data_IF_278782035074
#
_entry.id   IF_278782035074
#
_cell.length_a   1.000
_cell.length_b   1.000
_cell.length_c   1.000
_cell.angle_alpha   90.00
_cell.angle_beta   90.00
_cell.angle_gamma   90.00
#
_symmetry.space_group_name_H-M   'P 1'
#
loop_
_entity.id
_entity.type
_entity.pdbx_description
1 polymer ?
#
# COMPACT_ATOMS: atom_id res chain seq x y z
N UNK A 1 -18.01 -19.80 11.02
CA UNK A 1 -17.21 -20.12 10.32
C UNK A 1 -16.07 -19.03 9.27
N UNK A 2 -15.34 -19.65 9.30
CA UNK A 2 -14.20 -18.90 8.50
C UNK A 2 -14.36 -19.30 7.05
N UNK A 3 -14.18 -17.98 6.07
CA UNK A 3 -14.60 -17.56 4.80
C UNK A 3 -13.18 -17.83 4.24
N UNK A 4 -12.57 -18.31 2.98
CA UNK A 4 -11.64 -18.60 2.42
C UNK A 4 -11.39 -17.82 0.94
N UNK A 5 -11.10 -17.33 0.34
CA UNK A 5 -10.77 -16.76 -0.96
C UNK A 5 -9.00 -16.46 -1.61
N UNK A 6 -8.91 -17.37 -2.91
CA UNK A 6 -7.74 -17.14 -3.59
C UNK A 6 -7.47 -15.62 -3.78
N UNK A 7 -6.04 -15.53 -4.23
CA UNK A 7 -5.79 -14.14 -5.20
C UNK A 7 -4.80 -14.66 -5.77
N UNK A 8 -5.08 -14.57 -7.19
CA UNK A 8 -3.85 -15.04 -8.32
C UNK A 8 -3.65 -14.17 -8.91
N UNK A 9 -2.00 -13.89 -9.04
CA UNK A 9 -1.36 -12.81 -10.22
C UNK A 9 -0.13 -13.41 -10.91
N UNK A 10 0.01 -13.23 -12.19
CA UNK A 10 1.49 -14.01 -13.23
C UNK A 10 2.23 -12.65 -13.24
N UNK A 11 3.34 -12.78 -13.55
CA UNK A 11 4.29 -11.84 -13.59
C UNK A 11 5.63 -12.92 -14.36
N UNK A 12 5.42 -11.93 -15.28
CA UNK A 12 6.59 -11.99 -16.75
C UNK A 12 7.48 -10.88 -17.21
N UNK A 13 8.51 -11.07 -17.33
CA UNK A 13 10.07 -10.50 -17.40
C UNK A 13 10.86 -11.51 -18.34
N UNK A 14 11.06 -10.71 -19.56
CA UNK A 14 11.73 -11.44 -20.74
C UNK A 14 12.88 -10.51 -21.17
N UNK A 15 13.89 -10.87 -21.45
CA UNK A 15 15.31 -10.20 -21.83
C UNK A 15 14.66 -9.65 -22.98
N UNK A 16 15.60 -7.85 -22.86
CA UNK A 16 15.66 -7.10 -24.15
C UNK A 16 16.00 -7.54 -25.31
N UNK A 17 15.94 -7.15 -26.34
CA UNK A 17 16.56 -7.84 -27.94
C UNK A 17 18.06 -7.04 -28.23
N UNK A 18 18.21 -6.25 -27.58
CA UNK A 18 19.19 -5.34 -27.30
C UNK A 18 20.39 -5.94 -26.91
N UNK A 19 21.49 -6.07 -28.29
CA UNK A 19 23.18 -6.30 -28.25
C UNK A 19 23.26 -6.53 -26.32
N UNK A 20 23.66 -6.84 -25.54
CA UNK A 20 24.55 -6.96 -24.41
C UNK A 20 26.04 -6.85 -24.90
N UNK A 21 26.44 -5.68 -24.36
CA UNK A 21 28.39 -5.02 -24.44
C UNK A 21 28.34 -6.28 -23.47
N UNK A 22 29.97 -6.67 -24.16
CA UNK A 22 30.59 -7.79 -24.18
C UNK A 22 30.72 -7.99 -22.62
N UNK A 23 30.33 -8.73 -21.77
CA UNK A 23 31.28 -9.22 -20.28
C UNK A 23 29.91 -8.85 -19.05
N UNK A 24 29.46 -8.35 -19.42
CA UNK A 24 28.14 -7.82 -18.04
C UNK A 24 27.27 -8.68 -18.28
N UNK A 25 26.28 -9.38 -17.53
CA UNK A 25 24.87 -9.95 -17.79
C UNK A 25 23.92 -8.59 -16.69
N UNK A 26 23.39 -7.59 -17.24
CA UNK A 26 22.84 -6.69 -16.77
C UNK A 26 21.35 -6.92 -16.93
N UNK A 27 20.70 -7.40 -16.20
CA UNK A 27 19.12 -7.72 -16.33
C UNK A 27 18.50 -6.25 -16.34
N UNK A 28 17.43 -5.98 -17.06
CA UNK A 28 16.65 -4.87 -16.47
C UNK A 28 15.69 -5.52 -15.69
N UNK A 29 15.12 -4.32 -15.33
CA UNK A 29 14.10 -4.56 -14.02
C UNK A 29 12.89 -4.60 -14.05
N UNK A 30 12.58 -4.00 -15.75
CA UNK A 30 11.13 -3.35 -16.36
C UNK A 30 10.52 -5.00 -16.49
N UNK A 31 9.20 -5.38 -16.28
CA UNK A 31 8.29 -6.89 -16.39
C UNK A 31 6.59 -6.18 -15.64
N UNK A 32 6.05 -6.93 -16.68
CA UNK A 32 4.41 -6.71 -16.25
C UNK A 32 4.06 -7.84 -15.16
N UNK A 33 3.11 -7.25 -14.49
CA UNK A 33 2.21 -8.00 -13.36
C UNK A 33 0.70 -8.63 -14.02
N UNK A 34 -0.24 -9.86 -14.61
CA UNK A 34 -1.32 -9.67 -14.75
C UNK A 34 -2.02 -10.54 -13.59
N UNK A 35 -2.82 -9.54 -13.15
CA UNK A 35 -3.89 -9.89 -13.03
C UNK A 35 -5.27 -10.23 -13.74
N UNK A 36 -6.20 -11.29 -13.39
CA UNK A 36 -7.31 -11.92 -14.78
C UNK A 36 -8.58 -10.69 -14.49
N UNK A 37 -8.85 -10.39 -15.72
CA UNK A 37 -10.19 -9.14 -15.87
C UNK A 37 -9.08 -7.99 -15.13
N UNK A 38 -8.02 -7.55 -15.38
CA UNK A 38 -7.83 -6.59 -14.97
C UNK A 38 -6.66 -6.21 -16.12
N UNK A 39 -6.06 -4.93 -16.51
CA UNK A 39 -5.25 -4.39 -17.44
C UNK A 39 -4.04 -4.80 -16.62
N UNK A 40 -2.97 -5.05 -17.46
CA UNK A 40 -1.39 -5.21 -17.04
C UNK A 40 -0.88 -4.10 -16.19
N UNK A 41 -0.10 -4.55 -15.05
CA UNK A 41 1.12 -3.62 -14.23
C UNK A 41 2.03 -3.58 -15.39
N UNK A 42 2.60 -2.57 -15.71
CA UNK A 42 3.91 -2.25 -15.91
C UNK A 42 4.72 -1.60 -14.49
N UNK A 43 5.93 -2.46 -14.50
CA UNK A 43 6.46 -2.48 -12.76
C UNK A 43 8.12 -2.64 -13.14
N UNK A 44 8.59 -1.84 -12.64
CA UNK A 44 10.00 -1.42 -12.63
C UNK A 44 10.84 -2.13 -10.97
N UNK A 45 12.00 -1.51 -10.24
CA UNK A 45 12.24 -1.53 -9.52
C UNK A 45 11.98 -0.37 -8.94
N UNK A 46 12.33 0.06 -7.56
CA UNK A 46 12.13 1.86 -7.39
C UNK A 46 13.37 2.58 -8.08
N UNK A 47 13.22 3.87 -7.89
CA UNK A 47 14.66 4.79 -8.36
C UNK A 47 15.84 4.64 -7.70
N UNK A 48 15.55 4.22 -6.20
CA UNK A 48 16.94 3.74 -5.29
C UNK A 48 17.46 2.90 -5.51
N UNK A 49 16.92 1.80 -6.15
CA UNK A 49 17.42 0.58 -6.27
C UNK A 49 17.72 0.70 -7.60
N UNK A 50 17.87 1.70 -8.84
CA UNK A 50 18.00 1.85 -10.15
C UNK A 50 17.35 1.34 -11.05
N UNK A 51 16.03 1.02 -10.71
CA UNK A 51 14.76 1.36 -11.73
C UNK A 51 14.10 2.43 -12.58
N UNK A 52 13.21 1.94 -13.49
CA UNK A 52 12.54 2.93 -13.99
C UNK A 52 11.25 3.68 -13.09
N UNK A 53 11.59 5.37 -12.79
CA UNK A 53 10.72 6.12 -11.95
C UNK A 53 9.17 6.53 -12.87
N UNK A 54 9.00 6.23 -13.84
CA UNK A 54 8.43 6.31 -14.82
C UNK A 54 6.92 5.24 -14.24
N UNK A 55 7.14 3.75 -14.06
CA UNK A 55 6.62 3.05 -13.33
C UNK A 55 6.51 2.70 -12.38
N UNK A 56 5.37 1.68 -11.41
CA UNK A 56 5.16 1.20 -10.50
C UNK A 56 6.46 0.45 -10.12
N UNK A 57 6.72 0.17 -8.68
CA UNK A 57 7.45 -0.38 -8.21
C UNK A 57 6.92 -1.50 -6.80
N UNK A 58 7.06 -2.87 -6.21
CA UNK A 58 7.11 -3.47 -5.57
C UNK A 58 6.53 -2.82 -4.20
N UNK A 59 7.34 -1.92 -3.96
CA UNK A 59 7.10 -0.68 -2.51
C UNK A 59 6.24 -0.47 -2.91
N UNK A 60 5.67 0.36 -3.87
CA UNK A 60 4.70 1.47 -3.77
C UNK A 60 2.93 0.70 -4.06
N UNK A 61 3.33 -0.33 -4.93
CA UNK A 61 2.36 -1.68 -4.71
C UNK A 61 1.80 -1.83 -3.17
N UNK A 62 3.13 -2.32 -2.63
CA UNK A 62 2.57 -2.68 -1.06
C UNK A 62 1.78 -1.57 -0.29
N UNK A 63 2.64 -0.35 -0.36
CA UNK A 63 2.63 0.67 0.18
C UNK A 63 0.57 1.14 0.01
N UNK A 64 0.11 1.43 -1.46
CA UNK A 64 -0.54 1.21 -2.02
C UNK A 64 -1.65 0.23 -1.74
N UNK A 65 -1.55 -0.86 -1.62
CA UNK A 65 -2.52 -1.40 -1.12
C UNK A 65 -3.06 -1.97 0.28
N UNK A 66 -1.78 -1.17 1.56
CA UNK A 66 -2.24 -1.16 2.29
C UNK A 66 -2.93 0.18 3.15
N UNK A 67 -2.31 0.85 2.30
CA UNK A 67 -3.49 2.21 2.73
C UNK A 67 -4.63 1.90 2.07
N UNK A 68 -5.18 1.50 0.77
CA UNK A 68 -6.33 1.18 0.47
C UNK A 68 -7.27 0.15 1.10
N UNK A 69 -6.90 -0.92 2.12
CA UNK A 69 -7.48 -1.32 2.59
C UNK A 69 -7.97 -0.95 4.06
N UNK A 70 -6.54 -0.16 4.59
CA UNK A 70 -7.20 0.58 6.02
C UNK A 70 -8.06 1.48 5.59
N UNK A 71 -7.93 2.26 4.50
CA UNK A 71 -9.30 3.00 4.39
C UNK A 71 -10.63 2.62 4.52
N UNK A 72 -10.78 1.27 3.78
CA UNK A 72 -12.18 0.43 3.60
C UNK A 72 -12.46 -0.48 4.73
N UNK A 73 -11.76 -0.45 5.13
CA UNK A 73 -11.53 -0.82 6.78
C UNK A 73 -12.26 0.29 7.69
N UNK A 74 -11.40 1.32 7.79
CA UNK A 74 -12.51 2.63 8.34
C UNK A 74 -13.35 3.29 8.21
N UNK A 75 -13.65 3.12 6.87
CA UNK A 75 -15.11 3.26 6.16
C UNK A 75 -16.31 2.38 6.71
N UNK A 76 -15.48 0.96 6.80
CA UNK A 76 -16.43 0.02 7.15
C UNK A 76 -17.01 0.04 8.73
N UNK A 77 -16.22 0.86 9.73
CA UNK A 77 -15.67 0.83 11.12
C UNK A 77 -16.89 2.14 11.40
N UNK A 78 -17.00 3.28 10.29
CA UNK A 78 -17.55 4.27 10.36
C UNK A 78 -19.12 4.66 10.30
N UNK A 79 -19.59 3.50 8.93
CA UNK A 79 -20.56 2.82 8.88
C UNK A 79 -21.44 2.29 10.10
N UNK A 80 -20.43 1.29 10.79
CA UNK A 80 -21.11 0.80 12.22
C UNK A 80 -21.44 1.81 12.95
N UNK A 81 -21.23 2.71 12.89
CA UNK A 81 -21.08 4.05 14.30
C UNK A 81 -21.84 5.07 13.37
N UNK A 82 -22.72 4.88 12.44
CA UNK A 82 -23.43 6.22 11.88
C UNK A 82 -22.19 7.61 11.52
N UNK A 83 -21.36 7.35 11.34
CA UNK A 83 -20.57 8.53 11.46
C UNK A 83 -20.17 8.75 9.81
N UNK A 84 -21.15 10.12 8.94
CA UNK A 84 -21.07 9.99 7.65
C UNK A 84 -19.86 10.99 7.38
N UNK A 85 -19.26 10.32 6.54
CA UNK A 85 -17.59 10.72 6.16
C UNK A 85 -18.13 11.68 4.68
N UNK A 86 -17.64 12.46 4.49
CA UNK A 86 -17.00 13.45 3.54
C UNK A 86 -16.35 13.40 2.53
N UNK A 87 -15.31 13.23 3.20
CA UNK A 87 -13.74 12.82 2.22
C UNK A 87 -12.48 12.01 3.02
N UNK A 88 -12.00 11.19 2.72
CA UNK A 88 -11.13 10.27 3.14
C UNK A 88 -9.32 10.80 2.21
N UNK A 89 -8.61 11.18 2.79
CA UNK A 89 -7.37 11.35 2.10
C UNK A 89 -6.10 10.49 2.68
N UNK A 90 -5.28 10.26 2.13
CA UNK A 90 -3.92 9.66 3.18
C UNK A 90 -2.56 9.98 2.64
N UNK A 91 -1.46 10.58 3.11
CA UNK A 91 -0.36 10.66 2.40
C UNK A 91 0.58 9.77 3.48
N UNK A 92 0.61 8.43 3.10
CA UNK A 92 0.73 7.13 3.79
C UNK A 92 2.69 7.57 3.41
N UNK A 93 3.47 7.17 4.84
CA UNK A 93 4.93 7.33 5.01
C UNK A 93 5.32 5.67 5.16
N UNK A 94 6.40 5.13 4.38
CA UNK A 94 7.36 4.06 4.26
C UNK A 94 8.33 3.62 4.63
N UNK A 95 9.06 3.37 5.44
CA UNK A 95 10.74 3.05 5.78
C UNK A 95 11.08 2.24 5.51
N UNK A 96 11.80 2.10 4.53
CA UNK A 96 12.70 0.73 4.06
C UNK A 96 14.31 0.03 4.64
N UNK A 97 14.52 -0.58 5.16
CA UNK A 97 16.12 -0.34 5.35
C UNK A 97 16.71 -1.56 4.79
N UNK A 98 17.93 -1.22 4.18
CA UNK A 98 18.99 -2.58 3.63
C UNK A 98 19.95 -3.05 4.39
N UNK A 99 20.09 -3.78 4.18
CA UNK A 99 21.30 -4.16 4.80
C UNK A 99 22.75 -4.27 4.27
N UNK A 100 23.81 -4.34 4.45
CA UNK A 100 25.04 -4.78 3.62
C UNK A 100 25.30 -5.51 2.68
N UNK A 101 24.40 -6.55 2.92
CA UNK A 101 24.34 -7.78 1.82
C UNK A 101 23.26 -7.84 0.76
N UNK A 102 22.56 -6.54 1.01
CA UNK A 102 21.81 -6.33 0.03
C UNK A 102 19.93 -7.03 0.30
N UNK A 103 19.59 -7.77 1.23
CA UNK A 103 18.37 -7.72 2.08
C UNK A 103 18.11 -6.69 2.70
N UNK A 104 16.99 -6.63 3.03
CA UNK A 104 16.04 -5.49 3.32
C UNK A 104 14.58 -5.68 3.49
N UNK A 105 13.70 -4.93 4.66
CA UNK A 105 12.62 -4.66 4.72
C UNK A 105 11.91 -3.12 5.18
N UNK A 106 11.00 -3.17 4.97
CA UNK A 106 9.96 -2.20 5.52
C UNK A 106 10.02 -2.86 6.78
N UNK A 107 10.55 -1.33 7.60
CA UNK A 107 10.40 -0.99 9.35
C UNK A 107 9.15 -0.53 9.77
N UNK A 108 8.47 0.49 9.33
CA UNK A 108 7.62 1.06 9.78
C UNK A 108 6.91 1.56 8.14
N UNK A 109 5.16 1.77 8.62
CA UNK A 109 4.67 2.51 7.41
C UNK A 109 3.55 3.95 8.61
N UNK A 110 4.04 4.82 8.51
CA UNK A 110 2.89 5.67 9.01
C UNK A 110 1.43 6.41 7.78
N UNK A 111 0.58 5.60 8.16
CA UNK A 111 -0.63 6.69 7.56
C UNK A 111 -1.09 8.11 8.24
N UNK A 112 -1.04 9.02 7.20
CA UNK A 112 -1.90 10.31 7.75
C UNK A 112 -3.07 10.46 7.75
N UNK A 113 -4.18 9.89 7.95
CA UNK A 113 -5.15 10.02 7.54
C UNK A 113 -6.17 11.21 7.71
N UNK A 114 -6.61 12.12 6.38
CA UNK A 114 -7.26 13.27 6.90
C UNK A 114 -8.93 13.12 6.16
N UNK A 115 -9.65 13.11 7.35
CA UNK A 115 -11.14 12.66 7.41
C UNK A 115 -11.51 14.30 7.47
N UNK A 116 -13.36 14.07 6.62
CA UNK A 116 -13.64 14.95 7.04
C UNK A 116 -14.89 14.68 6.93
N UNK A 117 -15.95 14.61 8.15
CA UNK A 117 -16.99 14.53 9.00
C UNK A 117 -18.29 15.59 8.55
N UNK A 118 -19.71 15.16 8.70
CA UNK A 118 -20.48 15.90 9.22
C UNK A 118 -21.00 16.30 10.21
N UNK A 119 -20.83 15.23 11.44
CA UNK A 119 -20.93 15.89 12.70
C UNK A 119 -20.24 16.31 13.19
N UNK A 120 -19.43 17.10 14.24
CA UNK A 120 -18.59 17.98 15.07
C UNK A 120 -18.37 17.09 16.44
N UNK A 121 -19.67 16.56 16.68
CA UNK A 121 -19.29 16.37 18.21
C UNK A 121 -19.07 14.56 18.02
N UNK A 122 -18.97 13.64 16.55
CA UNK A 122 -18.09 12.75 16.75
C UNK A 122 -16.83 13.01 16.32
N UNK A 123 -16.15 13.66 16.34
CA UNK A 123 -14.59 13.67 15.99
C UNK A 123 -13.77 13.11 16.62
N UNK A 124 -13.66 13.31 18.11
CA UNK A 124 -12.87 11.91 18.54
C UNK A 124 -13.13 10.88 18.37
N UNK A 125 -14.84 10.05 18.46
CA UNK A 125 -15.12 8.70 18.34
C UNK A 125 -14.17 8.67 16.69
N UNK A 126 -14.45 9.47 15.71
CA UNK A 126 -14.00 9.18 14.57
C UNK A 126 -12.51 9.24 14.33
N UNK A 127 -11.36 9.83 15.00
CA UNK A 127 -10.21 9.60 15.56
C UNK A 127 -9.96 8.09 16.01
N UNK A 128 -10.67 8.23 17.10
CA UNK A 128 -10.32 6.56 17.86
C UNK A 128 -10.38 5.23 16.93
N UNK A 129 -11.47 5.63 16.01
CA UNK A 129 -12.21 4.08 15.20
C UNK A 129 -10.65 3.73 14.19
N UNK A 130 -9.73 4.29 14.02
CA UNK A 130 -8.58 4.00 13.43
C UNK A 130 -7.91 2.78 13.80
N UNK A 131 -7.50 2.78 15.10
CA UNK A 131 -7.53 1.49 15.72
C UNK A 131 -8.09 0.56 15.79
N UNK A 132 -9.47 0.54 15.52
CA UNK A 132 -10.40 -0.44 15.39
C UNK A 132 -10.41 -1.17 13.84
N UNK A 133 -10.20 0.14 12.70
CA UNK A 133 -10.18 -0.33 11.24
C UNK A 133 -8.77 -0.80 11.42
N UNK A 134 -7.70 -0.58 11.56
CA UNK A 134 -6.30 -1.42 11.51
C UNK A 134 -6.58 -2.84 12.00
N UNK A 135 -7.44 -3.06 13.20
CA UNK A 135 -7.27 -4.99 13.39
C UNK A 135 -8.11 -5.57 12.45
N UNK A 136 -9.28 -4.69 11.87
CA UNK A 136 -10.36 -5.05 10.52
C UNK A 136 -9.26 -5.12 9.03
N UNK A 137 -8.13 -4.58 9.16
CA UNK A 137 -7.13 -4.73 7.79
C UNK A 137 -6.45 -5.86 7.42
N UNK A 138 -6.84 -6.19 6.67
CA UNK A 138 -6.31 -7.78 6.06
C UNK A 138 -5.05 -7.37 5.45
N UNK A 139 -4.55 -6.65 5.04
CA UNK A 139 -3.34 -6.20 4.50
C UNK A 139 -2.38 -5.62 6.17
N UNK A 140 -3.08 -5.13 6.92
CA UNK A 140 -2.08 -4.85 8.00
C UNK A 140 -1.85 -5.73 8.90
N UNK A 141 -2.53 -6.66 8.77
CA UNK A 141 -2.46 -8.04 9.26
C UNK A 141 -1.91 -9.02 9.07
N UNK A 142 -1.23 -8.87 7.49
CA UNK A 142 -0.23 -9.71 7.20
C UNK A 142 1.11 -9.50 6.59
N UNK A 143 1.43 -8.06 7.23
CA UNK A 143 2.75 -7.29 7.35
C UNK A 143 3.49 -7.62 8.57
N UNK A 144 4.83 -7.86 8.70
CA UNK A 144 5.61 -7.74 9.83
C UNK A 144 6.16 -6.85 10.35
N UNK A 145 6.09 -5.46 9.89
CA UNK A 145 6.33 -4.18 9.89
C UNK A 145 5.02 -3.20 11.24
N UNK A 146 5.61 -2.43 11.93
CA UNK A 146 5.21 -1.67 12.81
C UNK A 146 3.70 -0.38 11.54
N UNK A 147 2.49 -0.72 11.43
CA UNK A 147 2.03 0.22 10.89
C UNK A 147 1.24 1.05 12.03
N UNK A 148 1.35 2.67 12.01
CA UNK A 148 1.23 3.39 12.84
C UNK A 148 0.21 4.32 12.32
N UNK A 149 -0.80 5.32 12.99
CA UNK A 149 -1.74 6.15 12.38
C UNK A 149 -1.65 7.53 13.45
N UNK A 150 -1.85 8.38 12.56
CA UNK A 150 -1.28 10.25 12.83
C UNK A 150 -2.38 10.91 12.43
N UNK A 151 -3.56 10.23 12.92
CA UNK A 151 -5.14 10.94 12.20
C UNK A 151 -5.57 12.42 12.50
N UNK A 152 -5.91 12.97 11.40
CA UNK A 152 -6.98 13.97 11.54
C UNK A 152 -8.16 14.05 11.26
N UNK A 153 -9.00 15.00 11.78
CA UNK A 153 -10.89 14.74 11.52
C UNK A 153 -11.42 16.28 11.33
N UNK A 154 -12.00 16.68 10.65
CA UNK A 154 -12.71 18.02 10.72
C UNK A 154 -13.84 17.36 10.56
N UNK A 155 -14.98 18.37 10.89
CA UNK A 155 -16.50 18.42 10.76
C UNK A 155 -16.62 19.92 9.38
N UNK A 156 -18.01 19.86 8.79
CA UNK A 156 -18.38 20.85 7.71
C UNK A 156 -19.16 21.79 8.66
#
# INVERSE_FOLDING_TARGET
MSYKHIFKASLAWNHPEQPSVVGSKIYTKSHHIAIEGKADLQVSAAKAFKGDPALYNPEDLLLSSLISCHMMSYLYVCSKNSIEILSYKDNAIATLETDGDGSGRFTEVILHPEVLITDESQIELALSLHTQANKLCFIANSCNFTVLHHPKCQAI
#
